data_IF_707078562566
#
_entry.id   IF_707078562566
#
_cell.length_a   1.000
_cell.length_b   1.000
_cell.length_c   1.000
_cell.angle_alpha   90.00
_cell.angle_beta   90.00
_cell.angle_gamma   90.00
#
_symmetry.space_group_name_H-M   'P 1'
#
loop_
_entity.id
_entity.type
_entity.pdbx_description
1 polymer ?
#
# COMPACT_ATOMS: atom_id res chain seq x y z
N UNK A 1 -13.87 -7.82 7.24
CA UNK A 1 -14.88 -7.77 6.79
C UNK A 1 -15.65 -6.66 6.35
N UNK A 2 -15.99 -5.59 7.72
CA UNK A 2 -16.16 -4.42 7.48
C UNK A 2 -15.17 -4.20 6.92
N UNK A 3 -13.62 -4.32 6.23
CA UNK A 3 -12.72 -3.82 5.51
C UNK A 3 -13.13 -4.31 4.13
N UNK A 4 -13.78 -5.46 4.12
CA UNK A 4 -14.41 -6.23 2.91
C UNK A 4 -15.25 -5.64 2.65
N UNK A 5 -16.44 -5.55 3.51
CA UNK A 5 -17.49 -4.50 3.09
C UNK A 5 -17.68 -3.25 2.55
N UNK A 6 -16.37 -2.56 3.32
CA UNK A 6 -16.07 -1.10 3.13
C UNK A 6 -15.28 -1.44 1.76
N UNK A 7 -14.77 -2.19 1.33
CA UNK A 7 -14.17 -2.52 -0.11
C UNK A 7 -15.13 -2.67 -1.31
N UNK A 8 -16.30 -3.57 -0.86
CA UNK A 8 -17.00 -4.51 -1.73
C UNK A 8 -18.47 -3.12 -1.45
N UNK A 9 -18.78 -2.50 -0.66
CA UNK A 9 -19.85 -1.36 -0.45
C UNK A 9 -19.18 -0.09 -1.69
N UNK A 10 -18.11 0.27 -1.87
CA UNK A 10 -17.33 0.46 -2.35
C UNK A 10 -17.40 0.87 -4.19
N UNK A 11 -17.98 -1.05 -4.41
CA UNK A 11 -18.46 -0.96 -5.37
C UNK A 11 -19.69 -1.30 -6.63
N UNK A 12 -20.48 -1.15 -5.06
CA UNK A 12 -22.05 -1.11 -5.85
C UNK A 12 -22.94 -0.10 -6.08
N UNK A 13 -22.62 1.57 -5.81
CA UNK A 13 -22.83 2.47 -5.93
C UNK A 13 -23.73 2.61 -7.25
N UNK A 14 -23.16 2.12 -8.44
CA UNK A 14 -23.29 3.31 -9.48
C UNK A 14 -24.44 2.46 -10.60
N UNK A 15 -25.03 1.47 -9.89
CA UNK A 15 -26.41 0.81 -10.83
C UNK A 15 -27.59 0.74 -9.64
N UNK A 16 -27.59 1.22 -9.19
CA UNK A 16 -28.71 1.20 -8.21
C UNK A 16 -29.66 2.36 -7.61
N UNK A 17 -29.50 3.31 -8.69
CA UNK A 17 -30.36 4.42 -8.39
C UNK A 17 -31.86 4.06 -8.42
N UNK A 18 -32.16 3.14 -8.96
CA UNK A 18 -33.48 2.64 -9.16
C UNK A 18 -34.60 1.79 -8.27
N UNK A 19 -33.55 0.93 -7.23
CA UNK A 19 -34.21 -0.15 -5.98
C UNK A 19 -34.22 1.13 -5.05
N UNK A 20 -33.14 1.83 -4.50
CA UNK A 20 -32.97 2.14 -2.94
C UNK A 20 -34.50 3.12 -2.30
N UNK A 21 -35.58 3.36 -3.18
CA UNK A 21 -36.47 4.02 -2.55
C UNK A 21 -37.12 3.17 -1.40
N UNK A 22 -36.79 1.68 -1.14
CA UNK A 22 -37.23 0.67 -0.24
C UNK A 22 -36.57 0.49 0.98
N UNK A 23 -35.14 0.94 1.09
CA UNK A 23 -34.27 0.87 2.37
C UNK A 23 -33.31 2.31 3.18
N UNK A 24 -34.68 3.06 3.41
CA UNK A 24 -34.45 4.50 4.19
C UNK A 24 -33.57 4.30 5.87
N UNK A 25 -33.67 2.96 6.26
CA UNK A 25 -33.25 2.90 7.68
C UNK A 25 -32.02 2.50 8.12
N UNK A 26 -31.07 2.92 7.13
CA UNK A 26 -29.84 2.10 7.63
C UNK A 26 -28.66 3.36 7.90
N UNK A 27 -28.01 3.73 9.09
CA UNK A 27 -27.04 5.32 9.45
C UNK A 27 -26.11 5.88 8.46
N UNK A 28 -26.28 7.13 9.02
CA UNK A 28 -25.77 7.95 7.50
C UNK A 28 -23.87 8.35 8.00
N UNK A 29 -23.30 7.84 8.60
CA UNK A 29 -21.80 7.80 8.49
C UNK A 29 -20.84 7.39 7.81
N UNK A 30 -21.75 5.77 7.53
CA UNK A 30 -20.74 4.49 6.79
C UNK A 30 -20.58 5.61 4.89
N UNK A 31 -21.78 6.54 5.07
CA UNK A 31 -21.76 7.06 3.50
C UNK A 31 -20.94 8.16 2.86
N UNK A 32 -19.70 8.17 3.34
CA UNK A 32 -18.91 9.29 3.29
C UNK A 32 -17.82 8.48 2.28
N UNK A 33 -17.26 7.46 3.09
CA UNK A 33 -16.31 6.62 2.59
C UNK A 33 -16.79 5.69 1.17
N UNK A 34 -17.90 5.40 1.65
CA UNK A 34 -18.69 4.47 0.54
C UNK A 34 -18.69 5.40 -1.14
N UNK A 35 -18.90 6.81 -1.36
CA UNK A 35 -19.36 7.49 -2.37
C UNK A 35 -17.61 7.94 -2.88
N UNK A 36 -16.56 7.80 -2.27
CA UNK A 36 -15.23 8.10 -2.28
C UNK A 36 -14.57 6.95 -3.16
N UNK A 37 -15.09 6.25 -2.91
CA UNK A 37 -14.10 4.70 -3.47
C UNK A 37 -15.25 4.62 -5.16
N UNK A 38 -16.55 4.52 -5.04
CA UNK A 38 -17.19 3.91 -6.00
C UNK A 38 -17.22 5.11 -6.81
N UNK A 39 -17.17 6.73 -6.60
CA UNK A 39 -16.79 7.75 -7.47
C UNK A 39 -15.96 7.09 -8.98
N UNK A 40 -15.10 6.68 -8.00
CA UNK A 40 -13.24 6.86 -8.51
C UNK A 40 -13.23 5.54 -9.51
N UNK A 41 -13.73 4.29 -9.19
CA UNK A 41 -13.13 3.19 -9.98
C UNK A 41 -13.99 3.48 -11.28
N UNK A 42 -15.73 3.89 -11.16
CA UNK A 42 -16.31 4.15 -12.23
C UNK A 42 -16.15 5.09 -13.39
N UNK A 43 -15.41 6.47 -12.07
CA UNK A 43 -15.35 8.02 -13.40
C UNK A 43 -13.42 7.84 -13.72
N UNK A 44 -12.84 6.63 -13.03
CA UNK A 44 -11.46 6.68 -13.66
C UNK A 44 -11.41 6.45 -15.58
N UNK A 45 -10.59 7.79 -16.14
CA UNK A 45 -10.44 7.93 -17.25
C UNK A 45 -9.56 6.53 -17.85
N UNK A 46 -8.72 6.29 -16.98
CA UNK A 46 -8.48 4.62 -17.24
C UNK A 46 -9.33 3.47 -16.94
N UNK A 47 -10.25 3.77 -17.92
CA UNK A 47 -11.20 2.66 -18.43
C UNK A 47 -9.80 1.60 -18.79
N UNK A 48 -9.45 0.72 -18.04
CA UNK A 48 -8.43 -0.77 -18.87
C UNK A 48 -9.90 -0.94 -19.98
N UNK A 49 -9.65 -0.83 -21.13
CA UNK A 49 -10.52 -0.92 -22.55
C UNK A 49 -11.50 -2.29 -22.32
N UNK A 50 -12.99 -2.22 -21.47
CA UNK A 50 -13.96 -3.35 -21.36
C UNK A 50 -14.09 -3.81 -22.27
N UNK A 51 -13.65 -5.28 -22.77
CA UNK A 51 -14.29 -5.61 -23.79
C UNK A 51 -15.71 -5.51 -24.43
N UNK A 52 -16.36 -5.18 -25.41
CA UNK A 52 -17.62 -4.90 -26.32
C UNK A 52 -18.45 -6.30 -25.91
N UNK A 53 -18.20 -7.47 -25.56
CA UNK A 53 -18.50 -8.25 -25.64
C UNK A 53 -19.23 -9.00 -24.28
N UNK A 54 -20.47 -9.39 -24.29
CA UNK A 54 -21.31 -10.14 -22.93
C UNK A 54 -20.52 -10.62 -22.14
N UNK A 55 -19.90 -9.79 -21.33
CA UNK A 55 -19.17 -10.16 -19.75
C UNK A 55 -20.05 -9.73 -18.62
N UNK A 56 -20.16 -11.06 -18.28
CA UNK A 56 -21.31 -11.44 -17.25
C UNK A 56 -20.59 -10.74 -15.97
N UNK A 57 -19.08 -10.38 -16.27
CA UNK A 57 -18.14 -9.54 -14.82
C UNK A 57 -17.67 -8.47 -15.65
N UNK A 58 -18.17 -7.22 -15.01
CA UNK A 58 -17.30 -5.89 -14.97
C UNK A 58 -15.83 -6.20 -14.47
N UNK A 59 -15.00 -5.14 -15.12
CA UNK A 59 -13.92 -5.12 -14.66
C UNK A 59 -13.43 -4.92 -12.95
N UNK A 60 -14.53 -4.14 -12.58
CA UNK A 60 -14.76 -3.51 -11.28
C UNK A 60 -14.87 -4.44 -10.26
N UNK A 61 -15.64 -5.34 -10.90
CA UNK A 61 -16.41 -6.65 -9.71
C UNK A 61 -14.91 -7.86 -9.81
N UNK A 62 -14.22 -7.71 -10.96
CA UNK A 62 -13.11 -8.56 -10.73
C UNK A 62 -12.08 -7.78 -10.38
N UNK A 63 -11.70 -7.24 -9.98
CA UNK A 63 -10.67 -6.24 -9.26
C UNK A 63 -11.28 -6.40 -7.81
N UNK A 64 -12.53 -6.01 -7.78
CA UNK A 64 -12.61 -6.16 -6.16
C UNK A 64 -12.88 -7.41 -5.58
N UNK A 65 -13.15 -8.39 -5.92
CA UNK A 65 -13.06 -9.90 -5.25
C UNK A 65 -11.29 -9.96 -5.61
N UNK A 66 -10.80 -9.67 -6.82
CA UNK A 66 -9.02 -9.89 -6.31
C UNK A 66 -8.20 -9.01 -5.32
N UNK A 67 -9.10 -8.07 -4.76
CA UNK A 67 -8.94 -7.42 -3.61
C UNK A 67 -9.03 -7.75 -2.66
N UNK A 68 -10.07 -8.73 -2.38
CA UNK A 68 -10.78 -9.54 -1.35
C UNK A 68 -10.09 -10.90 -0.82
N UNK A 69 -9.38 -11.21 -2.43
CA UNK A 69 -8.22 -12.43 -1.76
C UNK A 69 -7.37 -12.13 -1.30
N UNK A 70 -6.62 -10.34 -1.80
CA UNK A 70 -5.52 -10.36 -1.08
C UNK A 70 -5.76 -10.23 0.63
N UNK A 71 -7.01 -9.25 1.06
CA UNK A 71 -7.07 -9.19 2.38
C UNK A 71 -7.59 -10.66 3.01
N UNK A 72 -7.91 -11.42 2.54
CA UNK A 72 -7.64 -13.22 2.95
C UNK A 72 -6.63 -13.77 2.84
N UNK A 73 -5.10 -13.28 2.69
CA UNK A 73 -3.64 -13.51 2.41
C UNK A 73 -3.80 -14.71 1.05
N UNK A 74 -4.79 -14.27 -0.03
CA UNK A 74 -4.57 -15.49 -0.86
C UNK A 74 -3.82 -14.82 -2.17
N UNK A 75 -2.94 -15.73 -2.51
CA UNK A 75 -2.03 -15.48 -3.76
C UNK A 75 -2.08 -16.18 -4.99
N UNK A 76 -3.11 -17.06 -5.36
CA UNK A 76 -3.41 -17.41 -6.40
C UNK A 76 -4.62 -17.03 -7.15
N UNK A 77 -4.23 -16.92 -8.31
CA UNK A 77 -5.85 -16.13 -9.18
C UNK A 77 -7.00 -17.65 -8.76
N UNK A 78 -6.43 -18.76 -8.98
CA UNK A 78 -7.30 -20.02 -8.70
C UNK A 78 -8.57 -19.63 -6.76
N UNK A 79 -7.82 -18.34 -6.34
CA UNK A 79 -8.10 -18.22 -5.21
C UNK A 79 -9.64 -17.40 -5.64
N UNK A 80 -9.25 -16.21 -6.39
CA UNK A 80 -10.45 -14.91 -6.62
C UNK A 80 -11.94 -15.67 -6.72
N UNK A 81 -11.90 -16.05 -7.62
CA UNK A 81 -13.48 -17.04 -7.51
C UNK A 81 -14.05 -17.49 -6.06
N UNK A 82 -13.73 -17.64 -5.01
CA UNK A 82 -13.71 -18.37 -3.69
C UNK A 82 -13.86 -16.94 -2.74
N UNK A 83 -12.80 -15.44 -3.37
CA UNK A 83 -12.94 -14.92 -2.12
C UNK A 83 -14.06 -14.13 -1.74
N UNK A 84 -15.02 -14.20 -2.16
CA UNK A 84 -16.20 -13.95 -1.50
C UNK A 84 -17.29 -15.11 -1.29
N UNK A 85 -17.87 -15.29 -0.53
CA UNK A 85 -18.73 -16.66 -0.42
C UNK A 85 -20.04 -15.72 0.39
N UNK A 86 -19.91 -14.50 0.56
CA UNK A 86 -20.82 -13.92 1.61
C UNK A 86 -22.00 -12.96 0.38
N UNK A 87 -23.23 -14.11 0.86
CA UNK A 87 -24.25 -13.24 -0.45
C UNK A 87 -24.55 -11.75 -0.22
N UNK A 88 -24.67 -11.36 0.83
CA UNK A 88 -24.63 -9.88 0.90
C UNK A 88 -23.96 -8.88 0.69
N UNK A 89 -22.62 -9.50 0.37
CA UNK A 89 -21.13 -8.85 0.01
C UNK A 89 -21.73 -9.06 -2.09
N UNK A 90 -21.85 -10.14 -2.17
CA UNK A 90 -21.81 -10.47 -3.53
C UNK A 90 -23.67 -9.82 -4.26
N UNK A 91 -24.48 -9.33 -3.84
CA UNK A 91 -25.89 -8.26 -3.74
C UNK A 91 -25.30 -6.91 -3.91
N UNK A 92 -24.45 -6.58 -3.02
CA UNK A 92 -23.48 -5.07 -2.55
C UNK A 92 -22.50 -4.77 -4.18
N UNK A 93 -22.04 -6.06 -4.39
CA UNK A 93 -21.05 -5.78 -5.46
C UNK A 93 -21.87 -6.23 -7.00
N UNK A 94 -23.22 -5.79 -6.79
CA UNK A 94 -23.90 -5.74 -7.85
C UNK A 94 -23.93 -7.32 -8.59
N UNK A 95 -23.20 -8.43 -8.14
CA UNK A 95 -22.97 -9.88 -8.80
C UNK A 95 -24.55 -10.01 -8.69
N UNK A 96 -25.21 -10.81 -9.92
CA UNK A 96 -26.57 -11.50 -10.38
C UNK A 96 -26.69 -12.78 -9.85
N UNK A 97 -27.10 -13.16 -8.68
CA UNK A 97 -26.48 -14.34 -7.84
C UNK A 97 -27.66 -15.49 -8.57
N UNK A 98 -28.71 -14.89 -9.68
CA UNK A 98 -29.95 -15.85 -9.94
C UNK A 98 -29.35 -16.58 -11.37
N UNK A 99 -28.35 -15.30 -11.74
CA UNK A 99 -27.71 -15.59 -13.50
C UNK A 99 -26.55 -16.85 -13.10
N UNK A 100 -26.15 -17.15 -12.25
CA UNK A 100 -25.23 -18.24 -11.55
C UNK A 100 -25.31 -19.53 -11.76
N UNK A 101 -25.58 -19.87 -12.64
CA UNK A 101 -25.92 -21.62 -13.26
C UNK A 101 -24.45 -22.40 -12.07
N UNK A 102 -23.35 -22.25 -11.87
CA UNK A 102 -22.32 -22.66 -11.43
C UNK A 102 -22.37 -22.99 -10.03
N UNK A 103 -22.14 -24.41 -9.91
CA UNK A 103 -21.97 -24.92 -8.23
C UNK A 103 -21.15 -23.87 -6.95
N UNK A 104 -21.52 -23.75 -5.95
CA UNK A 104 -20.64 -22.99 -5.23
C UNK A 104 -19.45 -23.55 -4.99
N UNK A 105 -19.47 -24.99 -5.16
CA UNK A 105 -18.04 -25.53 -5.08
C UNK A 105 -17.32 -25.41 -6.19
N UNK A 106 -17.38 -24.99 -7.45
CA UNK A 106 -16.76 -24.19 -8.53
C UNK A 106 -16.07 -22.80 -8.53
N UNK A 107 -16.62 -21.93 -7.45
CA UNK A 107 -16.52 -20.77 -7.74
C UNK A 107 -17.51 -19.59 -8.26
N UNK A 108 -17.42 -18.79 -7.98
CA UNK A 108 -17.96 -17.66 -9.01
C UNK A 108 -17.72 -17.23 -10.28
N UNK A 109 -16.39 -17.95 -10.86
CA UNK A 109 -16.57 -17.81 -12.07
C UNK A 109 -15.03 -19.02 -12.24
N UNK A 110 -14.97 -19.23 -13.64
CA UNK A 110 -13.43 -20.15 -13.94
C UNK A 110 -12.35 -18.73 -13.45
N UNK A 111 -11.33 -19.25 -13.07
CA UNK A 111 -10.14 -18.85 -13.24
C UNK A 111 -9.72 -18.53 -14.33
N UNK A 112 -10.29 -19.62 -16.05
CA UNK A 112 -9.60 -18.74 -16.81
C UNK A 112 -10.04 -17.33 -17.52
N UNK A 113 -11.03 -16.60 -16.18
CA UNK A 113 -11.71 -15.38 -16.43
C UNK A 113 -10.69 -14.46 -16.00
N UNK A 114 -9.77 -14.57 -15.06
CA UNK A 114 -8.47 -14.14 -14.42
C UNK A 114 -7.47 -13.63 -15.72
N UNK A 115 -7.10 -15.36 -16.10
CA UNK A 115 -6.03 -15.29 -16.63
C UNK A 115 -6.51 -14.96 -18.41
N UNK A 116 -7.50 -14.56 -18.67
CA UNK A 116 -7.80 -13.85 -19.74
C UNK A 116 -7.80 -12.29 -19.90
N UNK A 117 -8.10 -12.15 -18.81
CA UNK A 117 -7.91 -10.33 -18.13
C UNK A 117 -6.97 -9.95 -18.02
N UNK A 118 -5.72 -10.25 -17.16
CA UNK A 118 -4.69 -10.56 -17.41
C UNK A 118 -3.69 -10.80 -18.54
N UNK A 119 -4.00 -11.09 -19.51
CA UNK A 119 -3.03 -11.35 -20.84
C UNK A 119 -3.79 -9.97 -21.53
N UNK A 120 -4.82 -9.27 -21.21
CA UNK A 120 -4.72 -8.26 -21.81
C UNK A 120 -4.01 -6.95 -22.00
N UNK A 121 -3.25 -6.85 -20.92
CA UNK A 121 -2.74 -5.70 -19.79
C UNK A 121 -1.44 -6.23 -19.61
N UNK A 122 -0.49 -5.20 -20.08
CA UNK A 122 1.04 -5.46 -19.68
C UNK A 122 1.36 -4.64 -18.48
N UNK A 123 2.43 -4.89 -18.12
CA UNK A 123 3.37 -4.84 -16.66
C UNK A 123 3.36 -3.52 -15.85
N UNK A 124 3.56 -2.37 -17.62
CA UNK A 124 3.29 -1.23 -17.14
C UNK A 124 2.31 -0.61 -16.50
N UNK A 125 1.29 -1.38 -17.56
CA UNK A 125 -0.51 -0.80 -16.83
C UNK A 125 -0.82 -1.07 -15.95
N UNK A 126 -0.45 -1.86 -15.08
CA UNK A 126 -0.70 -1.92 -13.55
C UNK A 126 -0.19 -1.25 -12.85
N UNK A 127 1.30 -1.05 -13.21
CA UNK A 127 2.20 0.25 -12.37
C UNK A 127 1.26 1.49 -12.19
N UNK A 128 0.88 2.01 -13.18
CA UNK A 128 0.07 3.11 -14.13
C UNK A 128 -0.97 3.50 -13.69
N UNK A 129 -1.68 2.02 -13.36
CA UNK A 129 -3.33 1.98 -13.28
C UNK A 129 -3.16 2.57 -11.24
N UNK A 130 -2.09 1.58 -10.34
CA UNK A 130 -1.78 1.96 -9.01
C UNK A 130 -1.19 3.63 -9.24
N UNK A 131 -0.32 3.93 -9.28
CA UNK A 131 -0.23 5.46 -9.33
C UNK A 131 -1.14 6.48 -9.60
N UNK A 132 -1.99 6.35 -11.20
CA UNK A 132 -2.85 7.32 -11.53
C UNK A 132 -3.74 6.91 -9.94
N UNK A 133 -4.66 6.05 -9.77
CA UNK A 133 -5.61 5.05 -9.29
C UNK A 133 -4.85 6.09 -7.46
N UNK A 134 -4.16 6.29 -7.33
CA UNK A 134 -3.96 6.37 -5.70
C UNK A 134 -3.84 8.33 -5.91
N UNK A 135 -3.05 8.32 -6.65
CA UNK A 135 -2.57 10.21 -6.80
C UNK A 135 -3.86 11.09 -7.26
N UNK A 136 -4.58 10.87 -8.41
CA UNK A 136 -5.10 11.70 -9.21
C UNK A 136 -6.65 11.18 -8.26
N UNK A 137 -6.99 10.16 -7.48
CA UNK A 137 -7.93 10.06 -7.41
C UNK A 137 -8.35 10.43 -5.34
N UNK A 138 -7.69 8.60 -5.20
CA UNK A 138 -8.04 8.49 -4.26
C UNK A 138 -7.25 9.71 -2.93
N UNK A 139 -5.83 9.78 -3.34
CA UNK A 139 -5.71 11.32 -2.34
C UNK A 139 -6.25 12.16 -2.72
N UNK A 140 -6.61 12.72 -3.32
CA UNK A 140 -7.70 14.43 -3.22
C UNK A 140 -8.80 13.99 -3.07
N UNK A 141 -9.37 12.59 -3.20
CA UNK A 141 -11.10 12.59 -2.95
C UNK A 141 -11.00 12.30 -1.18
N UNK A 142 -10.24 11.86 -0.66
CA UNK A 142 -10.04 11.57 0.79
C UNK A 142 -9.53 12.93 1.60
N UNK A 143 -8.88 13.85 0.67
CA UNK A 143 -8.17 15.10 1.23
C UNK A 143 -7.16 14.92 1.80
N UNK A 144 -6.07 13.73 1.64
CA UNK A 144 -4.68 13.25 2.30
C UNK A 144 -3.82 14.05 1.54
N UNK A 145 -3.09 14.81 1.94
CA UNK A 145 -2.30 15.79 1.66
C UNK A 145 -0.61 15.20 2.50
N UNK A 146 0.60 13.95 2.20
CA UNK A 146 1.23 14.40 3.03
C UNK A 146 2.28 15.21 2.93
N UNK A 147 3.04 15.84 4.12
CA UNK A 147 4.11 16.79 3.72
C UNK A 147 5.59 16.06 4.19
N UNK A 148 5.50 15.15 4.36
CA UNK A 148 6.47 14.54 4.78
C UNK A 148 6.38 13.02 3.71
N UNK A 149 7.81 12.88 3.04
CA UNK A 149 7.64 11.73 1.91
C UNK A 149 8.65 10.89 2.53
N UNK A 150 8.61 9.29 2.23
CA UNK A 150 9.93 8.50 2.87
C UNK A 150 10.10 7.70 1.27
N UNK A 151 10.81 7.58 0.59
CA UNK A 151 11.59 7.11 -0.49
C UNK A 151 12.21 5.74 -0.17
N UNK A 152 12.14 4.75 -0.24
CA UNK A 152 12.88 3.46 -0.42
C UNK A 152 13.15 2.21 -1.37
N UNK A 153 14.23 1.64 -0.91
CA UNK A 153 13.50 -0.27 -2.37
C UNK A 153 13.56 -1.13 -1.46
N UNK A 154 12.72 -2.48 -1.56
CA UNK A 154 12.24 -3.57 -1.18
C UNK A 154 12.59 -4.24 -2.01
N UNK A 155 13.67 -5.46 -2.12
CA UNK A 155 13.92 -6.86 -3.04
C UNK A 155 12.75 -7.20 -3.06
N UNK A 156 12.09 -7.91 -4.23
CA UNK A 156 11.27 -8.69 -4.29
C UNK A 156 12.26 -10.21 -4.90
N UNK A 157 12.34 -11.03 -4.33
CA UNK A 157 13.11 -12.34 -4.11
C UNK A 157 12.26 -13.71 -4.74
N UNK A 158 12.90 -14.20 -5.52
CA UNK A 158 12.28 -15.30 -5.59
C UNK A 158 13.38 -16.87 -5.98
N UNK A 159 12.93 -17.75 -6.00
CA UNK A 159 13.85 -19.20 -6.27
C UNK A 159 14.82 -18.63 -7.09
N UNK A 160 16.44 -18.71 -6.77
CA UNK A 160 17.63 -18.38 -7.66
C UNK A 160 17.89 -19.56 -8.57
N UNK A 161 17.60 -20.61 -8.47
CA UNK A 161 17.62 -21.59 -9.44
C UNK A 161 16.59 -21.78 -10.96
N UNK A 162 15.50 -20.90 -10.38
CA UNK A 162 14.61 -20.76 -11.47
C UNK A 162 14.52 -19.59 -12.57
N UNK A 163 15.05 -20.18 -13.59
CA UNK A 163 15.54 -18.93 -14.73
C UNK A 163 14.24 -18.92 -15.53
N UNK A 164 13.00 -19.30 -15.06
CA UNK A 164 11.83 -19.15 -15.68
C UNK A 164 11.28 -17.88 -15.38
N UNK A 165 11.88 -17.32 -14.05
CA UNK A 165 11.24 -15.98 -14.13
C UNK A 165 11.53 -14.52 -14.67
N UNK A 166 10.45 -14.52 -15.88
CA UNK A 166 10.28 -13.37 -16.70
C UNK A 166 11.49 -12.01 -16.24
N UNK A 167 12.04 -11.33 -17.03
CA UNK A 167 12.60 -10.19 -16.42
C UNK A 167 13.46 -10.25 -14.49
N UNK A 168 13.32 -11.23 -14.32
CA UNK A 168 13.98 -11.50 -13.26
C UNK A 168 15.81 -11.12 -13.47
N UNK A 169 16.37 -10.35 -12.47
CA UNK A 169 17.70 -10.24 -12.57
C UNK A 169 18.79 -11.01 -11.08
N UNK A 170 19.68 -11.67 -12.02
CA UNK A 170 20.49 -12.15 -10.66
C UNK A 170 21.91 -10.85 -10.11
N UNK A 171 22.09 -10.97 -8.49
CA UNK A 171 22.71 -9.52 -8.24
C UNK A 171 23.55 -10.49 -7.18
N UNK A 172 24.85 -10.10 -6.80
CA UNK A 172 25.53 -10.71 -6.02
C UNK A 172 25.29 -9.36 -4.82
N UNK A 173 25.22 -9.13 -3.53
CA UNK A 173 25.18 -8.06 -2.07
C UNK A 173 25.52 -9.00 -1.18
N UNK A 174 26.79 -8.09 -0.36
CA UNK A 174 27.27 -8.60 0.87
C UNK A 174 27.44 -10.27 0.78
N UNK A 175 28.23 -10.87 -0.52
CA UNK A 175 28.80 -12.14 -0.59
C UNK A 175 27.29 -13.60 -1.09
N UNK A 176 26.15 -12.71 -0.85
CA UNK A 176 24.75 -13.78 -0.96
C UNK A 176 24.43 -13.56 -2.36
N UNK A 177 24.65 -14.44 -3.62
CA UNK A 177 23.95 -14.64 -5.02
C UNK A 177 22.63 -14.66 -4.48
N UNK A 178 21.31 -13.43 -5.43
CA UNK A 178 20.28 -13.44 -5.00
C UNK A 178 19.38 -13.20 -6.60
N UNK A 179 18.01 -13.88 -6.81
CA UNK A 179 17.38 -13.27 -7.90
C UNK A 179 16.01 -13.04 -7.83
N UNK A 180 15.80 -11.74 -8.16
CA UNK A 180 14.45 -11.59 -8.07
C UNK A 180 13.87 -9.63 -8.98
N UNK A 181 13.64 -9.08 -8.35
CA UNK A 181 12.86 -8.09 -8.87
C UNK A 181 13.05 -6.50 -8.06
N UNK A 182 12.92 -5.76 -8.07
CA UNK A 182 12.80 -4.11 -7.10
C UNK A 182 11.32 -3.88 -7.31
N UNK A 183 11.20 -3.31 -5.63
CA UNK A 183 10.03 -2.55 -5.50
C UNK A 183 10.56 -1.29 -5.40
N UNK A 184 10.21 0.18 -5.43
CA UNK A 184 10.70 1.15 -5.15
C UNK A 184 8.96 2.36 -4.49
N UNK A 185 9.20 2.49 -3.67
CA UNK A 185 8.12 2.97 -2.53
C UNK A 185 8.17 4.62 -2.31
N UNK A 186 7.46 5.41 -3.06
CA UNK A 186 7.29 6.65 -2.18
C UNK A 186 6.17 6.79 -1.20
N UNK A 187 6.56 7.28 0.05
CA UNK A 187 5.20 7.10 0.83
C UNK A 187 4.96 8.41 1.72
N UNK A 188 3.69 8.64 2.16
CA UNK A 188 3.75 9.89 2.71
C UNK A 188 3.53 9.04 4.10
N UNK A 189 3.57 10.07 4.67
CA UNK A 189 3.71 10.05 6.39
C UNK A 189 2.11 10.58 6.83
N UNK A 190 1.85 9.56 7.28
CA UNK A 190 0.43 10.32 8.09
C UNK A 190 0.47 10.18 10.07
N UNK A 191 -0.46 10.96 10.63
CA UNK A 191 -0.17 10.29 11.93
C UNK A 191 0.15 9.27 12.37
N UNK A 192 -1.29 8.37 12.11
CA UNK A 192 -0.84 7.22 12.37
C UNK A 192 -0.49 6.15 11.87
N UNK A 193 0.23 6.34 10.27
CA UNK A 193 0.23 5.21 9.44
C UNK A 193 0.56 5.94 8.13
N UNK A 194 1.25 5.29 6.96
CA UNK A 194 1.77 5.90 5.95
C UNK A 194 0.60 5.12 4.75
N UNK A 195 0.87 6.42 3.38
CA UNK A 195 0.61 5.39 2.32
C UNK A 195 1.23 5.80 1.37
N UNK A 196 1.44 4.28 0.62
CA UNK A 196 2.40 4.32 -0.62
C UNK A 196 1.51 5.29 -1.50
N UNK A 197 2.64 6.21 -1.85
CA UNK A 197 1.74 7.12 -2.80
C UNK A 197 2.02 6.94 -4.16
N UNK A 198 3.04 6.19 -4.62
CA UNK A 198 3.57 6.17 -5.89
C UNK A 198 4.55 4.79 -5.68
N UNK A 199 5.06 4.42 -6.52
CA UNK A 199 5.81 2.46 -7.01
C UNK A 199 6.21 2.99 -8.16
N UNK A 200 7.29 2.38 -8.11
CA UNK A 200 7.64 1.49 -9.95
C UNK A 200 8.54 0.12 -9.21
N UNK A 201 8.28 -0.91 -10.22
CA UNK A 201 8.72 -1.72 -10.01
C UNK A 201 9.79 -2.44 -11.18
N UNK A 202 10.42 -3.00 -11.01
CA UNK A 202 11.85 -3.12 -11.88
C UNK A 202 12.52 -3.99 -11.70
N UNK A 203 13.26 -4.28 -12.47
CA UNK A 203 14.93 -5.53 -12.01
C UNK A 203 15.75 -5.33 -11.08
N UNK A 204 15.85 -6.50 -10.50
CA UNK A 204 16.86 -6.32 -9.05
C UNK A 204 18.34 -5.08 -9.47
N UNK A 205 18.59 -5.22 -10.63
CA UNK A 205 19.70 -4.99 -10.63
C UNK A 205 19.99 -3.53 -10.98
N UNK A 206 19.10 -2.90 -11.22
CA UNK A 206 18.93 -1.76 -11.98
C UNK A 206 19.44 -0.68 -10.62
N UNK A 207 20.06 0.37 -10.31
CA UNK A 207 20.29 0.85 -9.08
C UNK A 207 19.07 1.60 -8.40
N UNK A 208 19.31 2.18 -7.38
CA UNK A 208 17.82 2.15 -6.73
C UNK A 208 17.38 3.58 -7.06
N UNK A 209 18.07 4.97 -7.35
CA UNK A 209 18.64 5.84 -7.61
C UNK A 209 17.98 6.27 -9.20
N UNK A 210 18.30 5.35 -10.07
CA UNK A 210 17.75 4.80 -11.21
C UNK A 210 16.43 4.81 -11.35
N UNK A 211 16.60 3.45 -10.80
CA UNK A 211 15.25 2.98 -10.89
C UNK A 211 13.60 3.96 -10.42
N UNK A 212 13.98 4.76 -9.14
CA UNK A 212 13.15 6.08 -9.19
C UNK A 212 13.41 7.71 -9.49
N UNK A 213 14.55 8.01 -10.43
CA UNK A 213 14.72 8.97 -11.19
C UNK A 213 13.65 9.53 -11.57
N UNK A 214 12.66 8.82 -12.52
CA UNK A 214 11.42 9.37 -13.38
C UNK A 214 9.84 9.43 -12.66
N UNK A 215 10.30 9.13 -11.16
CA UNK A 215 9.44 9.08 -10.50
C UNK A 215 9.65 10.46 -9.31
N UNK A 216 10.99 10.70 -9.02
CA UNK A 216 11.28 11.90 -8.07
C UNK A 216 11.05 13.24 -9.09
N UNK A 217 11.47 13.27 -10.43
CA UNK A 217 11.08 14.15 -11.42
C UNK A 217 9.81 14.17 -11.65
N UNK A 218 8.46 13.16 -11.73
CA UNK A 218 7.58 13.84 -12.34
C UNK A 218 6.36 13.24 -11.46
N UNK A 219 6.28 13.16 -10.02
CA UNK A 219 5.31 12.82 -9.28
C UNK A 219 4.56 14.46 -9.37
N UNK A 220 3.40 14.21 -8.96
CA UNK A 220 2.39 15.17 -8.33
C UNK A 220 1.89 15.44 -7.35
N UNK A 221 2.75 14.15 -5.91
CA UNK A 221 2.81 14.12 -4.43
C UNK A 221 3.02 15.39 -4.04
N UNK A 222 4.60 15.78 -4.74
CA UNK A 222 5.62 16.74 -3.77
C UNK A 222 4.77 18.03 -4.36
N UNK A 223 4.50 18.80 -3.00
CA UNK A 223 4.39 20.37 -2.90
C UNK A 223 5.41 21.05 -2.17
N UNK A 224 5.63 22.39 -2.72
CA UNK A 224 6.51 23.59 -2.29
C UNK A 224 6.35 23.08 -1.19
N UNK A 225 7.72 23.05 -0.20
CA UNK A 225 8.10 23.07 1.16
C UNK A 225 7.95 21.46 2.01
N UNK A 226 7.89 20.51 0.74
CA UNK A 226 7.53 19.32 1.42
C UNK A 226 9.00 18.84 1.78
N UNK A 227 9.00 18.01 2.80
CA UNK A 227 10.24 16.80 2.74
C UNK A 227 10.07 15.53 2.44
N UNK A 228 11.57 15.01 1.83
CA UNK A 228 11.56 13.88 1.54
C UNK A 228 12.90 13.21 2.15
N UNK A 229 12.57 12.29 2.69
CA UNK A 229 13.61 11.51 3.25
C UNK A 229 13.78 10.11 3.19
N UNK A 230 14.96 10.15 2.47
CA UNK A 230 15.65 8.97 1.95
C UNK A 230 17.22 8.02 2.49
N UNK A 231 17.35 6.58 1.61
CA UNK A 231 18.70 6.23 2.75
C UNK A 231 19.88 6.96 1.56
N UNK A 232 20.97 6.30 2.29
CA UNK A 232 22.47 6.95 1.18
C UNK A 232 22.44 6.43 -0.30
N UNK A 233 21.70 4.86 -0.40
CA UNK A 233 21.48 4.18 -1.54
C UNK A 233 20.99 5.49 -2.96
N UNK A 234 20.00 6.27 -2.42
CA UNK A 234 19.61 7.74 -3.57
C UNK A 234 20.52 8.93 -3.16
N UNK A 235 21.69 8.90 -2.68
CA UNK A 235 22.55 9.80 -3.07
C UNK A 235 23.06 10.47 -4.35
N UNK A 236 22.45 11.46 -4.70
CA UNK A 236 23.00 12.26 -6.33
C UNK A 236 23.02 13.26 -6.14
N UNK A 237 23.72 14.03 -6.21
CA UNK A 237 23.77 15.78 -6.02
C UNK A 237 23.55 16.17 -7.15
N UNK A 238 23.19 16.03 -8.65
CA UNK A 238 21.99 16.17 -9.57
C UNK A 238 20.59 16.76 -9.02
N UNK A 239 20.02 15.18 -8.18
CA UNK A 239 18.80 15.21 -7.90
C UNK A 239 18.51 15.68 -6.70
N UNK A 240 19.86 15.98 -5.49
CA UNK A 240 19.46 16.84 -4.63
C UNK A 240 19.07 18.32 -4.65
N UNK A 241 20.12 18.95 -6.16
CA UNK A 241 19.71 20.34 -6.51
C UNK A 241 18.86 20.43 -6.85
N UNK A 242 18.43 19.20 -7.71
CA UNK A 242 16.79 19.48 -8.76
C UNK A 242 15.80 19.71 -7.50
N UNK A 243 15.44 18.33 -6.65
CA UNK A 243 14.27 18.72 -5.70
C UNK A 243 14.35 20.30 -4.80
N UNK A 244 15.44 20.64 -4.56
CA UNK A 244 15.47 21.73 -3.97
C UNK A 244 15.30 22.52 -4.81
N UNK A 245 15.68 23.09 -6.08
CA UNK A 245 16.07 24.31 -6.94
C UNK A 245 14.80 24.08 -7.77
N UNK A 246 14.24 22.90 -7.98
CA UNK A 246 12.57 23.45 -8.94
C UNK A 246 11.51 22.37 -8.43
N UNK A 247 11.97 21.32 -7.50
CA UNK A 247 10.69 21.15 -7.02
C UNK A 247 10.21 21.56 -5.70
N UNK A 248 10.93 22.57 -5.14
CA UNK A 248 10.96 22.89 -3.73
C UNK A 248 10.52 21.96 -2.76
N UNK A 249 11.80 20.75 -3.19
CA UNK A 249 11.45 19.88 -1.97
C UNK A 249 12.70 19.59 -1.05
N UNK A 250 12.68 19.59 0.36
CA UNK A 250 13.67 19.51 1.43
C UNK A 250 13.98 17.94 1.10
N UNK A 251 15.18 17.84 0.99
CA UNK A 251 15.83 16.09 1.27
C UNK A 251 16.80 16.21 2.66
N UNK A 252 16.27 15.14 3.12
CA UNK A 252 17.00 14.18 4.28
C UNK A 252 17.88 12.73 4.34
N UNK A 253 18.94 13.11 4.44
CA UNK A 253 19.99 12.18 4.06
C UNK A 253 21.05 11.65 4.63
N UNK A 254 21.75 10.35 5.07
CA UNK A 254 22.63 10.21 5.23
C UNK A 254 23.99 10.09 4.60
N UNK A 255 25.02 10.72 5.15
CA UNK A 255 26.13 10.72 4.49
C UNK A 255 26.94 9.41 4.71
N UNK A 256 27.94 8.50 3.52
CA UNK A 256 28.54 7.68 3.91
C UNK A 256 30.22 8.14 4.32
N UNK A 257 30.50 7.63 5.14
CA UNK A 257 31.85 7.97 5.62
C UNK A 257 32.98 8.47 4.76
N UNK A 258 32.90 7.65 3.81
CA UNK A 258 33.78 7.79 2.76
C UNK A 258 33.88 9.57 2.01
N UNK A 259 32.81 10.34 2.25
CA UNK A 259 32.57 11.53 1.80
C UNK A 259 33.32 12.66 2.34
N UNK A 260 33.62 13.60 1.55
CA UNK A 260 34.32 14.77 2.00
C UNK A 260 33.34 15.71 3.19
N UNK A 261 32.25 15.94 2.80
CA UNK A 261 31.47 16.53 3.59
C UNK A 261 30.96 15.98 4.87
N UNK A 262 31.25 14.21 5.00
CA UNK A 262 31.30 13.59 6.21
C UNK A 262 31.80 13.90 7.10
N UNK A 263 33.26 13.69 6.95
CA UNK A 263 34.99 14.25 7.33
C UNK A 263 34.65 16.20 7.68
N UNK A 264 33.92 16.42 7.16
CA UNK A 264 34.44 17.88 7.15
C UNK A 264 33.31 18.22 8.74
N UNK A 265 32.06 17.62 8.55
CA UNK A 265 31.00 17.47 9.38
C UNK A 265 31.77 16.88 10.79
N UNK A 266 32.09 15.99 11.01
CA UNK A 266 32.48 15.40 11.92
C UNK A 266 33.28 15.90 12.76
N UNK A 267 34.48 16.85 11.44
CA UNK A 267 35.88 17.49 12.13
C UNK A 267 34.75 18.68 13.24
N UNK A 268 34.40 20.01 12.19
CA UNK A 268 33.38 20.45 12.91
C UNK A 268 32.94 20.57 14.00
N UNK A 269 32.14 19.52 14.29
CA UNK A 269 31.69 19.24 15.17
C UNK A 269 32.73 18.51 16.28
N UNK A 270 33.33 18.11 16.06
CA UNK A 270 34.03 17.77 16.75
C UNK A 270 34.79 19.26 17.59
N UNK A 271 35.44 19.73 16.47
CA UNK A 271 36.10 21.38 17.27
C UNK A 271 35.08 22.32 17.85
N UNK A 272 33.69 22.77 17.53
CA UNK A 272 32.74 23.12 18.19
C UNK A 272 32.77 22.82 19.14
N UNK A 273 32.63 21.52 19.87
CA UNK A 273 32.00 20.85 21.06
C UNK A 273 30.71 21.36 21.73
N UNK A 274 29.85 21.67 21.27
CA UNK A 274 28.34 21.62 21.04
C UNK A 274 27.22 21.01 21.19
N UNK A 275 27.93 20.41 21.69
CA UNK A 275 27.19 18.48 22.02
C UNK A 275 25.63 18.66 23.08
N UNK A 276 24.53 17.97 22.17
CA UNK A 276 23.28 18.31 22.83
C UNK A 276 22.89 17.11 22.86
N UNK A 277 22.44 16.01 23.90
CA UNK A 277 21.68 15.32 24.13
C UNK A 277 20.69 14.83 23.28
N UNK A 278 20.62 13.41 22.54
CA UNK A 278 20.12 13.07 21.94
C UNK A 278 18.36 13.02 21.87
N UNK A 279 17.39 13.48 21.18
CA UNK A 279 15.98 13.53 21.78
C UNK A 279 15.46 12.44 21.91
N UNK A 280 16.19 11.00 21.29
CA UNK A 280 15.28 10.03 21.68
C UNK A 280 16.00 9.65 23.20
N UNK A 281 14.78 9.15 24.40
CA UNK A 281 15.34 8.80 25.02
C UNK A 281 15.92 7.42 25.46
N UNK A 282 15.50 6.42 24.46
CA UNK A 282 16.59 4.93 23.99
C UNK A 282 17.99 5.32 23.79
N UNK A 283 18.17 6.13 23.47
CA UNK A 283 19.76 6.25 22.61
C UNK A 283 20.45 7.27 23.81
N UNK A 284 20.59 7.07 25.00
CA UNK A 284 21.27 7.75 26.11
C UNK A 284 23.10 8.15 25.79
N UNK A 285 23.36 7.37 25.59
CA UNK A 285 24.74 7.26 24.95
C UNK A 285 25.46 7.67 23.89
N UNK A 286 24.03 8.49 23.14
CA UNK A 286 24.45 9.58 21.99
C UNK A 286 23.89 10.81 22.30
N UNK A 287 24.53 11.89 21.47
CA UNK A 287 24.96 13.18 21.35
C UNK A 287 24.65 13.86 20.32
N UNK A 288 23.88 14.51 19.84
CA UNK A 288 24.03 15.44 18.62
C UNK A 288 24.15 16.70 18.93
N UNK A 289 24.86 17.22 17.29
CA UNK A 289 25.19 18.71 16.75
C UNK A 289 24.83 18.95 15.61
N UNK A 290 24.34 20.82 15.62
CA UNK A 290 24.33 21.10 14.28
C UNK A 290 25.78 21.95 13.71
N UNK A 291 25.72 21.51 12.70
CA UNK A 291 26.82 21.89 11.74
C UNK A 291 26.20 22.68 10.43
N UNK A 292 26.31 23.74 10.39
CA UNK A 292 26.08 24.80 9.20
C UNK A 292 26.69 24.87 8.12
N UNK A 293 26.44 25.44 7.24
CA UNK A 293 27.07 25.71 5.68
C UNK A 293 28.37 24.91 5.21
N UNK A 294 27.64 23.34 5.26
CA UNK A 294 28.69 22.45 4.73
C UNK A 294 28.48 22.24 3.56
N UNK A 295 30.02 22.45 2.57
CA UNK A 295 29.90 22.67 1.03
C UNK A 295 29.12 21.40 0.58
N UNK A 296 29.38 21.60 -0.56
CA UNK A 296 29.08 21.34 -1.80
C UNK A 296 28.74 19.37 -1.71
N UNK A 297 27.97 18.31 -1.73
CA UNK A 297 27.81 17.13 -1.74
C UNK A 297 29.05 16.48 -2.51
N UNK A 298 29.66 16.73 -3.67
CA UNK A 298 30.96 16.70 -4.18
C UNK A 298 31.03 17.71 -4.78
N UNK A 299 33.07 17.93 -4.76
CA UNK A 299 33.97 18.84 -5.76
C UNK A 299 32.93 19.19 -7.16
N UNK A 300 32.42 20.17 -7.50
CA UNK A 300 31.90 20.90 -8.76
C UNK A 300 32.75 21.69 -9.31
N UNK A 301 32.36 22.07 -10.72
CA UNK A 301 33.30 22.89 -11.83
C UNK A 301 32.15 24.28 -11.52
N UNK A 302 30.92 24.22 -10.59
CA UNK A 302 29.84 24.89 -10.22
C UNK A 302 29.74 24.86 -9.17
N UNK A 303 29.80 25.80 -8.19
CA UNK A 303 29.41 25.26 -7.02
C UNK A 303 28.55 26.31 -6.78
N UNK A 304 28.19 27.31 -7.02
CA UNK A 304 27.10 28.16 -7.67
C UNK A 304 25.98 27.63 -7.58
N UNK A 305 26.04 26.56 -8.38
CA UNK A 305 24.94 25.60 -8.38
C UNK A 305 24.50 25.06 -7.54
N UNK A 306 24.92 24.63 -6.27
CA UNK A 306 24.96 23.55 -5.53
C UNK A 306 24.05 24.14 -4.28
N UNK A 307 23.24 23.68 -3.79
CA UNK A 307 21.98 23.91 -2.68
C UNK A 307 22.81 23.68 -1.20
N UNK A 308 22.78 24.82 -0.64
CA UNK A 308 23.42 24.81 0.43
C UNK A 308 23.05 23.75 1.48
N UNK A 309 23.71 22.91 2.73
CA UNK A 309 23.80 21.69 3.64
C UNK A 309 24.42 22.22 4.51
N UNK A 310 22.94 21.46 5.41
CA UNK A 310 23.27 21.64 7.08
C UNK A 310 23.26 19.96 7.34
N UNK A 311 24.01 19.54 8.54
CA UNK A 311 23.81 18.63 9.08
C UNK A 311 23.69 18.07 10.85
N UNK A 312 22.77 17.24 10.97
CA UNK A 312 22.96 16.61 11.97
C UNK A 312 23.95 15.63 12.24
N UNK A 313 25.01 16.03 12.70
CA UNK A 313 26.10 14.73 13.25
C UNK A 313 25.62 14.23 14.83
N UNK A 314 25.53 12.57 14.72
CA UNK A 314 25.31 12.15 15.70
C UNK A 314 26.54 11.08 16.56
N UNK A 315 26.92 11.44 17.65
CA UNK A 315 28.11 11.00 18.07
C UNK A 315 28.02 10.09 18.85
N UNK A 316 28.29 8.63 18.82
CA UNK A 316 27.78 7.88 20.18
C UNK A 316 29.07 7.06 20.57
N UNK A 317 28.77 7.60 22.04
CA UNK A 317 30.06 8.07 23.30
C UNK A 317 30.56 6.56 23.77
N UNK A 318 29.63 5.64 23.24
CA UNK A 318 30.19 3.80 23.60
C UNK A 318 31.04 3.23 22.39
N UNK A 319 30.72 3.74 21.23
CA UNK A 319 31.55 3.28 20.03
C UNK A 319 32.51 3.69 19.77
N UNK A 320 32.40 5.16 20.06
CA UNK A 320 32.79 6.71 19.33
C UNK A 320 32.81 6.42 18.05
N UNK A 321 31.62 6.06 17.33
CA UNK A 321 31.07 6.16 15.92
C UNK A 321 30.28 7.22 16.09
N UNK A 322 30.76 7.86 14.52
CA UNK A 322 29.81 9.23 14.15
C UNK A 322 28.74 8.86 12.88
N UNK A 323 27.69 9.68 13.01
CA UNK A 323 26.93 9.59 11.87
C UNK A 323 26.60 10.78 11.38
N UNK A 324 26.50 10.93 10.40
CA UNK A 324 26.01 12.27 9.86
C UNK A 324 24.96 12.54 8.91
N UNK A 325 23.65 13.16 9.06
CA UNK A 325 22.31 13.54 8.75
C UNK A 325 22.24 14.68 7.71
N UNK A 326 22.13 14.60 6.59
CA UNK A 326 22.57 15.80 5.93
C UNK A 326 20.90 16.41 5.88
N UNK A 327 20.51 17.96 5.37
CA UNK A 327 19.22 18.15 5.02
C UNK A 327 19.38 19.82 3.98
N UNK A 328 19.11 19.58 3.09
CA UNK A 328 19.04 21.07 2.07
C UNK A 328 17.98 21.93 3.00
N UNK A 329 17.15 21.52 4.32
CA UNK A 329 16.17 22.45 5.01
C UNK A 329 17.53 23.27 5.97
N UNK A 330 17.93 24.70 5.52
CA UNK A 330 19.17 24.92 6.72
C UNK A 330 18.25 25.84 7.48
N UNK A 331 16.91 25.77 7.78
CA UNK A 331 16.01 26.33 8.96
C UNK A 331 16.25 25.65 10.10
N UNK A 332 16.12 24.56 9.89
CA UNK A 332 16.37 23.36 11.16
C UNK A 332 17.65 23.24 11.90
N UNK A 333 16.94 22.87 13.49
CA UNK A 333 17.78 22.35 14.29
C UNK A 333 18.16 21.16 14.27
N UNK A 334 19.43 20.76 14.68
CA UNK A 334 20.18 19.47 15.09
C UNK A 334 18.90 18.30 15.68
N UNK A 335 17.82 18.70 16.54
CA UNK A 335 16.93 17.76 17.01
C UNK A 335 15.62 17.75 15.79
N UNK A 336 15.86 18.89 15.20
CA UNK A 336 14.58 18.23 14.25
C UNK A 336 15.12 17.55 13.08
N UNK A 337 15.91 17.93 12.76
CA UNK A 337 16.81 17.02 11.81
C UNK A 337 16.81 15.42 11.91
N UNK A 338 17.26 15.30 13.21
CA UNK A 338 17.03 13.56 13.36
C UNK A 338 15.94 13.10 13.88
N UNK A 339 15.11 13.70 14.46
CA UNK A 339 13.84 13.28 14.62
C UNK A 339 12.78 13.28 12.81
N UNK A 340 12.95 14.53 12.19
CA UNK A 340 12.64 13.96 11.05
C UNK A 340 13.25 12.64 10.41
N UNK A 341 14.56 12.29 10.58
CA UNK A 341 14.73 11.29 9.85
C UNK A 341 14.58 10.19 10.12
N UNK A 342 14.37 10.25 11.72
CA UNK A 342 13.51 8.67 12.71
C UNK A 342 12.54 8.13 12.28
N UNK A 343 11.84 9.02 11.39
CA UNK A 343 10.60 8.38 10.52
C UNK A 343 10.46 7.43 9.56
N UNK A 344 12.19 7.42 9.00
CA UNK A 344 12.58 6.29 7.84
C UNK A 344 12.63 4.67 8.31
N UNK A 345 12.51 4.57 9.61
CA UNK A 345 12.13 3.07 9.27
C UNK A 345 10.77 2.90 9.28
N UNK A 346 9.94 3.37 9.43
CA UNK A 346 8.64 3.09 9.21
C UNK A 346 8.31 2.33 7.62
N UNK A 347 9.03 2.78 6.49
CA UNK A 347 8.24 2.35 5.17
C UNK A 347 9.20 0.87 5.38
N UNK A 348 10.21 0.60 6.11
CA UNK A 348 10.98 -0.72 6.47
C UNK A 348 9.88 -2.23 6.84
N UNK A 349 9.35 -1.65 7.86
CA UNK A 349 8.20 -1.75 9.01
C UNK A 349 6.85 -2.41 7.77
N UNK A 350 6.55 -1.05 6.88
CA UNK A 350 5.47 -1.27 6.00
C UNK A 350 5.96 -2.48 4.92
N UNK A 351 7.52 -2.65 4.32
CA UNK A 351 7.48 -3.92 3.75
C UNK A 351 7.76 -5.10 4.72
N UNK A 352 8.08 -5.09 5.46
CA UNK A 352 8.58 -6.16 6.02
C UNK A 352 6.81 -6.83 6.86
N UNK A 353 6.10 -5.92 6.95
CA UNK A 353 4.34 -6.41 6.74
C UNK A 353 3.86 -6.73 5.43
N UNK A 354 3.92 -5.87 4.37
CA UNK A 354 3.94 -6.50 3.38
C UNK A 354 4.38 -7.93 2.67
N UNK A 355 5.31 -8.21 2.83
CA UNK A 355 6.78 -9.82 2.91
C UNK A 355 5.53 -10.42 4.03
N UNK A 356 5.81 -10.20 4.70
CA UNK A 356 5.29 -11.27 6.15
C UNK A 356 3.92 -11.42 6.07
N UNK A 357 2.94 -10.92 5.86
CA UNK A 357 1.79 -11.03 5.95
C UNK A 357 0.54 -11.18 4.91
N UNK A 358 0.90 -10.20 4.05
CA UNK A 358 0.30 -9.71 2.95
C UNK A 358 1.13 -10.79 1.67
N UNK A 359 2.12 -11.40 1.42
CA UNK A 359 2.32 -12.49 1.03
C UNK A 359 3.34 -12.13 -0.43
N UNK A 360 3.12 -10.25 -0.89
CA UNK A 360 3.97 -9.91 -1.39
C UNK A 360 4.78 -10.77 -1.92
N UNK A 361 5.75 -11.63 -1.94
CA UNK A 361 6.93 -12.64 -2.28
C UNK A 361 6.22 -13.72 -2.94
N UNK A 362 5.10 -14.57 -2.41
CA UNK A 362 4.73 -15.96 -2.65
C UNK A 362 2.97 -15.63 -4.10
N UNK A 363 3.88 -15.15 -4.97
CA UNK A 363 3.24 -15.09 -5.90
C UNK A 363 3.30 -16.34 -6.98
N UNK A 364 2.31 -17.10 -7.69
CA UNK A 364 2.05 -18.43 -8.35
C UNK A 364 2.47 -18.64 -9.45
N UNK A 365 3.25 -17.02 -10.28
CA UNK A 365 3.44 -17.86 -11.90
C UNK A 365 4.62 -17.31 -12.48
N UNK A 366 5.47 -17.55 -12.66
CA UNK A 366 6.89 -17.11 -13.36
C UNK A 366 7.24 -15.76 -14.45
N UNK A 367 5.23 -15.65 -15.18
CA UNK A 367 5.03 -14.65 -16.27
C UNK A 367 5.17 -12.84 -15.54
N UNK A 368 6.39 -11.95 -16.18
CA UNK A 368 6.32 -10.78 -15.23
C UNK A 368 5.08 -10.11 -15.47
N UNK A 369 4.17 -9.70 -16.39
CA UNK A 369 2.62 -9.47 -16.28
C UNK A 369 1.95 -9.83 -14.59
N UNK A 370 1.94 -11.15 -14.81
CA UNK A 370 1.84 -11.68 -13.20
C UNK A 370 1.81 -11.29 -12.05
N UNK A 371 3.46 -11.75 -12.41
CA UNK A 371 4.14 -10.98 -10.92
C UNK A 371 3.85 -9.45 -10.81
N UNK A 372 3.82 -8.62 -11.18
CA UNK A 372 3.32 -7.48 -11.30
C UNK A 372 1.74 -6.83 -10.93
N UNK A 373 1.16 -7.53 -11.49
CA UNK A 373 -0.05 -8.04 -11.07
C UNK A 373 -0.40 -7.91 -9.44
N UNK A 374 0.41 -9.36 -9.63
CA UNK A 374 0.37 -9.54 -7.64
C UNK A 374 1.03 -8.58 -6.99
N UNK A 375 2.10 -8.18 -7.23
CA UNK A 375 2.61 -7.09 -6.30
C UNK A 375 1.53 -5.50 -6.55
N UNK A 376 0.82 -5.53 -7.08
CA UNK A 376 0.10 -4.39 -7.24
C UNK A 376 -1.08 -4.35 -6.77
N UNK A 377 -1.75 -5.39 -6.45
CA UNK A 377 -3.10 -6.12 -6.08
C UNK A 377 -2.55 -6.22 -4.42
N UNK A 378 -1.89 -5.94 -4.00
CA UNK A 378 -1.16 -6.37 -2.76
C UNK A 378 -0.75 -5.07 -2.30
N UNK A 379 -0.41 -4.30 -2.74
CA UNK A 379 0.03 -2.95 -2.62
C UNK A 379 -1.33 -2.21 -2.56
N UNK A 380 -2.37 -2.35 -2.94
CA UNK A 380 -3.95 -1.73 -3.58
C UNK A 380 -4.43 -2.45 -2.01
N UNK A 381 -4.41 -3.58 -1.32
CA UNK A 381 -5.03 -3.88 -0.77
C UNK A 381 -4.20 -3.67 0.97
N UNK A 382 -3.15 -3.10 1.10
CA UNK A 382 -2.00 -2.68 1.44
C UNK A 382 -2.91 -1.33 2.15
N UNK A 383 -3.31 -0.46 0.82
CA UNK A 383 -3.08 0.58 1.05
C UNK A 383 -4.49 0.75 1.88
N UNK A 384 -5.81 0.41 1.22
CA UNK A 384 -6.86 0.24 2.06
C UNK A 384 -7.23 -0.30 3.46
N UNK A 385 -5.98 -1.17 4.01
CA UNK A 385 -5.66 -1.63 5.06
C UNK A 385 -5.71 -0.24 6.14
N UNK A 386 -4.16 0.82 5.50
CA UNK A 386 -3.60 1.61 5.89
C UNK A 386 -4.64 2.35 6.33
N UNK A 387 -5.58 3.04 4.82
CA UNK A 387 -6.73 4.00 5.41
C UNK A 387 -7.68 3.75 5.86
N UNK A 388 -8.62 2.24 6.23
CA UNK A 388 -9.33 1.80 7.05
C UNK A 388 -9.25 2.49 8.85
N UNK A 389 -7.57 2.02 8.94
CA UNK A 389 -7.49 2.27 10.01
C UNK A 389 -6.89 3.47 10.80
N UNK A 390 -7.34 4.32 9.95
CA UNK A 390 -7.19 5.86 9.91
C UNK A 390 -8.57 6.45 10.06
N UNK A 391 -9.24 5.72 9.83
CA UNK A 391 -11.00 5.77 9.62
C UNK A 391 -11.44 5.94 11.29
N UNK A 392 -12.64 6.48 11.97
CA UNK A 392 -13.09 6.03 13.17
C UNK A 392 -13.39 4.74 13.81
N UNK A 393 -14.06 4.04 12.40
CA UNK A 393 -14.47 2.50 12.66
C UNK A 393 -13.50 1.83 12.75
N UNK A 394 -11.99 1.95 12.41
CA UNK A 394 -10.63 1.06 12.35
C UNK A 394 -9.70 1.78 13.41
N UNK A 395 -9.76 2.77 13.93
CA UNK A 395 -8.70 3.41 15.02
C UNK A 395 -8.44 2.35 16.41
N UNK A 396 -9.80 1.51 16.51
CA UNK A 396 -9.40 0.08 17.55
C UNK A 396 -7.82 -0.47 17.05
N UNK A 397 -7.81 -0.83 15.82
CA UNK A 397 -7.34 -1.48 14.97
C UNK A 397 -5.45 -0.88 14.88
N UNK A 398 -5.65 0.56 15.23
CA UNK A 398 -4.25 1.52 14.89
C UNK A 398 -3.00 0.61 15.42
N UNK A 399 -2.01 0.49 14.89
CA UNK A 399 -0.74 -0.40 15.39
C UNK A 399 -0.79 -1.93 15.51
N UNK A 400 -2.29 -2.59 15.16
CA UNK A 400 -2.46 -4.14 14.59
C UNK A 400 -1.82 -3.98 13.20
N UNK A 401 -1.42 -5.22 13.39
CA UNK A 401 -1.22 -5.84 12.08
C UNK A 401 -2.64 -6.58 11.31
N UNK A 402 -2.48 -7.04 10.00
CA UNK A 402 -3.37 -7.52 9.37
C UNK A 402 -4.48 -9.08 10.19
N UNK A 403 -3.57 -10.29 10.26
CA UNK A 403 -3.90 -10.84 10.47
C UNK A 403 -4.51 -11.18 12.44
N UNK A 404 -4.06 -10.02 13.09
CA UNK A 404 -4.84 -9.66 14.28
C UNK A 404 -6.24 -8.86 14.05
N UNK A 405 -6.10 -8.11 12.74
CA UNK A 405 -7.54 -7.68 12.08
C UNK A 405 -8.39 -8.27 11.49
N UNK A 406 -7.98 -9.62 11.41
CA UNK A 406 -8.89 -10.66 10.51
C UNK A 406 -8.93 -11.71 12.00
N UNK A 407 -8.58 -11.61 12.22
CA UNK A 407 -8.72 -12.64 13.84
C UNK A 407 -9.59 -12.51 14.26
N UNK A 408 -9.79 -10.62 14.91
CA UNK A 408 -10.90 -10.05 15.55
C UNK A 408 -12.15 -10.09 14.64
N UNK A 409 -12.19 -9.94 13.91
CA UNK A 409 -13.41 -9.88 13.12
C UNK A 409 -13.79 -11.25 12.70
N UNK A 410 -13.18 -12.24 12.48
CA UNK A 410 -14.08 -13.75 12.23
C UNK A 410 -14.79 -14.11 13.64
N UNK A 411 -14.30 -13.19 14.49
CA UNK A 411 -14.02 -13.97 16.24
C UNK A 411 -15.60 -12.88 16.87
N UNK A 412 -15.70 -11.93 15.96
CA UNK A 412 -16.96 -10.84 16.17
C UNK A 412 -18.09 -10.29 15.16
N UNK A 413 -18.09 -11.61 14.57
CA UNK A 413 -19.09 -11.41 13.30
C UNK A 413 -20.28 -11.99 13.17
N UNK A 414 -21.39 -11.54 13.66
CA UNK A 414 -22.78 -12.89 13.01
C UNK A 414 -22.57 -13.26 11.99
N UNK A 415 -22.87 -14.35 11.85
CA UNK A 415 -22.83 -15.12 10.58
C UNK A 415 -24.51 -14.58 10.28
N UNK A 416 -24.55 -14.58 8.69
CA UNK A 416 -25.94 -14.51 8.16
C UNK A 416 -26.18 -15.57 6.75
N UNK A 417 -27.78 -15.85 7.00
CA UNK A 417 -27.89 -17.13 6.11
C UNK A 417 -28.91 -16.50 5.12
N UNK A 418 -28.65 -16.57 3.54
CA UNK A 418 -29.63 -15.76 2.64
C UNK A 418 -30.67 -17.40 2.44
N UNK A 419 -32.26 -16.47 2.69
CA UNK A 419 -33.28 -17.49 2.19
C UNK A 419 -33.80 -17.31 0.83
N UNK A 420 -33.89 -18.19 -0.16
CA UNK A 420 -34.52 -18.38 -1.54
C UNK A 420 -36.02 -18.84 -1.42
N UNK A 421 -37.13 -17.61 -2.33
CA UNK A 421 -37.92 -18.68 -2.49
C UNK A 421 -38.45 -17.79 -3.68
N UNK A 422 -38.31 -18.68 -4.77
CA UNK A 422 -38.60 -18.59 -6.37
C UNK A 422 -37.95 -17.53 -6.05
N UNK A 423 -38.28 -16.57 -6.95
CA UNK A 423 -37.40 -14.67 -7.13
C UNK A 423 -37.30 -13.75 -6.05
N UNK A 424 -38.00 -14.20 -5.11
CA UNK A 424 -37.53 -13.70 -3.53
C UNK A 424 -36.48 -14.18 -2.70
N UNK A 425 -35.64 -13.35 -2.45
CA UNK A 425 -34.61 -13.95 -1.44
C UNK A 425 -34.75 -12.46 0.28
N UNK A 426 -34.05 -13.24 1.18
CA UNK A 426 -34.26 -12.66 2.33
C UNK A 426 -32.40 -13.20 3.07
N UNK A 427 -32.05 -12.20 3.24
CA UNK A 427 -30.58 -11.97 3.99
C UNK A 427 -31.00 -12.13 5.56
N UNK A 428 -31.00 -13.07 6.69
CA UNK A 428 -31.19 -12.76 8.11
C UNK A 428 -29.76 -13.02 8.85
N UNK A 429 -29.48 -11.67 9.50
CA UNK A 429 -28.43 -12.36 10.47
C UNK A 429 -28.87 -13.98 11.12
N UNK A 430 -28.24 -14.82 11.57
CA UNK A 430 -27.53 -16.02 12.06
C UNK A 430 -28.58 -16.38 12.86
N UNK A 431 -28.15 -15.16 14.17
CA UNK A 431 -29.39 -15.69 14.98
C UNK A 431 -30.78 -14.96 14.49
N UNK A 432 -31.28 -14.13 13.88
CA UNK A 432 -32.97 -14.24 13.45
C UNK A 432 -32.96 -15.39 12.64
N UNK A 433 -32.57 -15.59 11.64
CA UNK A 433 -32.54 -17.04 10.92
C UNK A 433 -33.33 -17.94 12.13
N UNK A 434 -31.97 -18.45 13.30
CA UNK A 434 -32.05 -19.27 14.32
C UNK A 434 -33.80 -19.25 14.56
N UNK A 435 -34.28 -17.90 14.93
CA UNK A 435 -35.90 -17.31 15.53
C UNK A 435 -36.72 -17.81 14.31
N UNK A 436 -36.86 -17.75 13.36
CA UNK A 436 -37.25 -17.86 12.28
C UNK A 436 -37.72 -19.79 12.16
N UNK A 437 -36.26 -20.05 12.45
CA UNK A 437 -36.32 -21.42 12.00
C UNK A 437 -37.31 -22.34 13.85
N UNK A 438 -36.92 -21.95 14.56
CA UNK A 438 -37.98 -21.76 15.84
C UNK A 438 -39.07 -22.06 15.80
N UNK A 439 -39.55 -20.88 14.92
CA UNK A 439 -41.35 -20.69 15.10
C UNK A 439 -41.72 -21.04 13.64
N UNK A 440 -40.80 -21.99 12.78
CA UNK A 440 -41.58 -22.69 11.37
C UNK A 440 -41.84 -24.09 11.94
N UNK A 441 -42.77 -24.59 10.92
CA UNK A 441 -43.40 -25.48 10.93
C UNK A 441 -42.44 -27.08 11.00
N UNK A 442 -42.79 -28.36 11.30
CA UNK A 442 -41.85 -28.90 10.81
C UNK A 442 -41.60 -29.25 9.52
N UNK A 443 -42.54 -28.76 8.60
CA UNK A 443 -42.28 -29.27 7.23
C UNK A 443 -41.32 -28.46 6.73
N UNK A 444 -41.68 -27.47 7.24
CA UNK A 444 -40.48 -25.65 6.85
C UNK A 444 -38.71 -26.27 7.31
N UNK A 445 -39.06 -26.61 9.27
CA UNK A 445 -37.96 -26.99 8.92
C UNK A 445 -36.57 -28.00 8.63
N UNK A 446 -37.68 -29.18 8.29
CA UNK A 446 -37.10 -29.75 7.22
C UNK A 446 -36.56 -29.58 6.18
N UNK A 447 -37.00 -28.30 5.52
CA UNK A 447 -36.30 -27.90 4.13
C UNK A 447 -34.89 -27.01 4.53
N UNK A 448 -35.12 -26.55 5.97
CA UNK A 448 -33.88 -25.46 6.31
C UNK A 448 -32.73 -26.10 6.92
N UNK A 449 -32.84 -27.58 7.61
CA UNK A 449 -32.33 -28.61 8.00
C UNK A 449 -30.74 -28.67 7.17
N UNK A 450 -30.54 -28.65 5.89
CA UNK A 450 -29.44 -28.96 5.06
C UNK A 450 -28.60 -27.17 5.58
N UNK A 451 -29.42 -26.68 5.42
CA UNK A 451 -28.75 -25.26 5.72
C UNK A 451 -28.21 -24.89 6.54
N UNK A 452 -28.48 -25.11 8.33
CA UNK A 452 -28.18 -25.37 9.38
C UNK A 452 -27.04 -26.63 9.18
N UNK A 453 -26.78 -27.49 8.40
CA UNK A 453 -26.00 -28.45 8.54
C UNK A 453 -24.62 -27.87 8.29
N UNK A 454 -24.55 -26.91 7.07
CA UNK A 454 -23.63 -25.93 6.71
C UNK A 454 -23.12 -24.95 7.69
N UNK A 455 -23.61 -24.19 8.46
CA UNK A 455 -23.01 -23.11 8.88
C UNK A 455 -22.69 -23.32 10.61
#
# INVERSE_FOLDING_TARGET
MELICLFFWVCSFYKVSTVWDSFRYFRPSSHILFSLAVINISSNPFRLPCPPYRVHYTFDILLCLAIAAKLKCKTSLTDVPFAVTEAELLAELGWNIWDNERDVNEGLFSESVMRKLLAKYKSEEWVCFYNDYVQKHLMKELDIQPCIHILDCTKVLVNLENENYENSSVVKIDGETMRGYKLGVLRGVLDDSGIAEEVVFGTLKTHDMEQCREMLTNTSCFHENDILINDRGFLSREMTNYLKTVRKVDTYIPARENMIIYQDAVKLAATSGNWQKHPNRKRKEQEIQLVTNLGPLWESDEPEKDVPINACVVHDKKTDNYFVFMTTDTSKTARQIINTYELRPEIEEDFRQMKDFWKLEDFKSTKYNYITYHIIMTLVGYLYFQIYKNLDEGKRYSGKSLPVVVKNYKETRPKSVMIYVGQYFGIFPFLEFLQIYAECTLKVRRLLDPILAKV
#
